data_IF_984463090148
#
_entry.id   IF_984463090148
#
_cell.length_a   1.000
_cell.length_b   1.000
_cell.length_c   1.000
_cell.angle_alpha   90.00
_cell.angle_beta   90.00
_cell.angle_gamma   90.00
#
_symmetry.space_group_name_H-M   'P 1'
#
loop_
_entity.id
_entity.type
_entity.pdbx_description
1 polymer ?
#
# COMPACT_ATOMS: atom_id res chain seq x y z
N UNK A 1 -5.36 11.11 -9.76
CA UNK A 1 -4.29 9.92 -9.51
C UNK A 1 -4.89 9.18 -8.86
N UNK A 2 -4.74 8.85 -7.64
CA UNK A 2 -5.31 8.14 -6.89
C UNK A 2 -6.46 7.44 -6.92
N UNK A 3 -7.66 8.76 -7.04
CA UNK A 3 -9.06 8.65 -7.06
C UNK A 3 -9.75 7.56 -8.09
N UNK A 4 -8.75 8.00 -9.05
CA UNK A 4 -9.19 6.94 -10.74
C UNK A 4 -8.17 5.74 -10.12
N UNK A 5 -7.48 5.45 -9.47
CA UNK A 5 -6.87 4.04 -9.29
C UNK A 5 -5.76 4.47 -10.28
N UNK A 6 -4.98 5.53 -10.70
CA UNK A 6 -4.24 5.42 -11.41
C UNK A 6 -2.52 5.25 -10.67
N UNK A 7 -1.77 4.84 -11.66
CA UNK A 7 -0.04 4.76 -11.10
C UNK A 7 0.98 5.35 -11.46
N UNK A 8 1.59 5.92 -10.92
CA UNK A 8 2.78 6.94 -11.45
C UNK A 8 4.43 6.60 -10.65
N UNK A 9 4.69 6.01 -12.06
CA UNK A 9 5.94 5.77 -11.75
C UNK A 9 6.96 6.28 -12.75
N UNK A 10 7.94 6.76 -11.92
CA UNK A 10 9.23 7.35 -12.47
C UNK A 10 10.85 6.97 -12.98
N UNK A 11 10.83 6.68 -13.96
CA UNK A 11 11.72 6.48 -14.58
C UNK A 11 12.85 7.46 -15.32
N UNK A 12 13.94 7.37 -14.60
CA UNK A 12 15.10 8.84 -15.21
C UNK A 12 16.37 8.36 -15.14
N UNK A 13 17.07 9.16 -16.10
CA UNK A 13 18.12 8.79 -16.71
C UNK A 13 19.04 10.66 -16.29
N UNK A 14 19.71 10.49 -15.40
CA UNK A 14 20.80 12.03 -15.22
C UNK A 14 21.90 11.33 -14.61
N UNK A 15 23.02 12.49 -14.19
CA UNK A 15 24.01 12.60 -13.15
C UNK A 15 23.42 13.60 -12.11
N UNK A 16 22.46 14.20 -12.69
CA UNK A 16 21.94 15.29 -11.56
C UNK A 16 20.75 15.11 -10.77
N UNK A 17 20.08 16.21 -9.87
CA UNK A 17 18.75 15.23 -8.95
C UNK A 17 17.53 15.54 -9.94
N UNK A 18 16.80 15.19 -10.19
CA UNK A 18 15.23 15.02 -10.86
C UNK A 18 13.85 15.64 -9.90
N UNK A 19 14.07 15.87 -8.75
CA UNK A 19 13.29 16.27 -8.32
C UNK A 19 12.25 15.19 -7.45
N UNK A 20 12.81 13.93 -7.40
CA UNK A 20 12.30 13.35 -6.48
C UNK A 20 11.79 13.55 -5.54
N UNK A 21 12.37 14.61 -4.43
CA UNK A 21 11.68 14.40 -3.20
C UNK A 21 10.48 15.34 -3.40
N UNK A 22 10.01 15.48 -4.33
CA UNK A 22 8.57 16.85 -4.48
C UNK A 22 7.77 15.77 -5.43
N UNK A 23 8.29 14.73 -6.03
CA UNK A 23 7.57 13.45 -6.37
C UNK A 23 7.29 12.83 -5.50
N UNK A 24 7.53 12.23 -4.61
CA UNK A 24 7.61 11.29 -3.62
C UNK A 24 6.49 11.06 -3.09
N UNK A 25 5.66 12.32 -2.77
CA UNK A 25 4.42 11.88 -1.64
C UNK A 25 3.51 11.46 -2.92
N UNK A 26 3.38 11.69 -4.59
CA UNK A 26 2.37 10.80 -5.30
C UNK A 26 2.77 9.35 -6.04
N UNK A 27 4.33 9.21 -5.91
CA UNK A 27 4.47 7.88 -6.40
C UNK A 27 4.20 6.99 -5.14
N UNK A 28 4.43 7.42 -3.73
CA UNK A 28 4.06 6.53 -2.67
C UNK A 28 2.77 6.39 -2.48
N UNK A 29 1.88 7.26 -2.41
CA UNK A 29 0.51 7.48 -2.80
C UNK A 29 -0.38 6.36 -3.50
N UNK A 30 0.16 6.22 -4.97
CA UNK A 30 0.07 5.33 -5.95
C UNK A 30 0.55 4.13 -6.37
N UNK A 31 1.68 3.79 -5.18
CA UNK A 31 2.29 2.14 -5.32
C UNK A 31 3.16 2.29 -6.99
N UNK A 32 3.56 3.65 -6.80
CA UNK A 32 4.62 3.33 -8.48
C UNK A 32 6.24 3.18 -8.10
N UNK A 33 6.48 2.98 -9.10
CA UNK A 33 7.84 1.79 -8.98
C UNK A 33 8.87 3.82 -9.01
N UNK A 34 10.15 3.23 -8.57
CA UNK A 34 11.55 4.79 -9.32
C UNK A 34 12.30 4.07 -9.38
N UNK A 35 12.65 3.99 -10.90
CA UNK A 35 14.03 3.48 -11.14
C UNK A 35 15.32 5.03 -11.65
N UNK A 36 15.90 5.08 -10.54
CA UNK A 36 17.06 6.19 -10.99
C UNK A 36 18.44 5.49 -11.77
N UNK A 37 18.52 6.02 -12.92
CA UNK A 37 19.68 5.62 -13.30
C UNK A 37 20.49 7.16 -13.76
N UNK A 38 21.62 6.58 -14.41
CA UNK A 38 22.93 7.56 -15.08
C UNK A 38 22.55 7.71 -16.66
N UNK A 39 22.65 6.67 -17.28
CA UNK A 39 21.91 6.73 -18.68
C UNK A 39 21.17 5.78 -18.46
N UNK A 40 20.11 5.58 -19.76
CA UNK A 40 19.26 4.82 -20.07
C UNK A 40 19.82 3.42 -20.97
N UNK A 41 21.13 4.04 -21.31
CA UNK A 41 22.00 3.15 -21.58
C UNK A 41 22.40 1.67 -21.16
N UNK A 42 22.57 2.00 -19.61
CA UNK A 42 23.20 1.10 -18.62
C UNK A 42 22.22 0.03 -18.64
N UNK A 43 22.72 -0.94 -18.22
CA UNK A 43 22.10 -2.61 -17.64
C UNK A 43 21.63 -2.04 -16.51
N UNK A 44 21.49 -1.45 -15.96
CA UNK A 44 20.45 -1.44 -14.26
C UNK A 44 19.10 -0.88 -14.51
N UNK A 45 19.14 0.37 -15.63
CA UNK A 45 17.96 0.76 -16.44
C UNK A 45 16.81 -0.07 -17.16
N UNK A 46 17.90 -0.35 -18.00
CA UNK A 46 17.26 -1.63 -19.11
C UNK A 46 16.96 -3.02 -18.11
N UNK A 47 17.64 -3.57 -17.53
CA UNK A 47 17.23 -4.84 -16.46
C UNK A 47 15.84 -4.18 -16.17
N UNK A 48 15.99 -3.44 -14.88
CA UNK A 48 14.80 -3.01 -14.48
C UNK A 48 13.61 -2.58 -15.03
N UNK A 49 13.44 -1.44 -16.12
CA UNK A 49 12.46 -1.37 -17.12
C UNK A 49 11.89 -3.07 -17.61
N UNK A 50 12.49 -3.91 -18.43
CA UNK A 50 12.56 -5.03 -18.49
C UNK A 50 11.81 -5.65 -18.00
N UNK A 51 12.21 -5.89 -16.74
CA UNK A 51 11.66 -6.65 -15.46
C UNK A 51 9.99 -6.14 -15.25
N UNK A 52 9.73 -4.93 -15.38
CA UNK A 52 8.79 -4.55 -15.26
C UNK A 52 7.58 -4.60 -15.67
N UNK A 53 7.87 -5.61 -17.37
CA UNK A 53 6.72 -6.32 -18.00
C UNK A 53 7.47 -7.35 -18.44
N UNK A 54 8.36 -8.08 -17.51
CA UNK A 54 8.21 -9.61 -17.54
C UNK A 54 6.95 -10.12 -17.12
N UNK A 55 6.99 -11.45 -17.98
CA UNK A 55 5.81 -12.42 -17.81
C UNK A 55 5.89 -13.81 -16.90
N UNK A 56 5.15 -14.52 -16.55
CA UNK A 56 5.43 -16.33 -15.52
C UNK A 56 5.95 -15.98 -14.12
N UNK A 57 6.66 -16.74 -13.89
CA UNK A 57 7.25 -17.08 -12.40
C UNK A 57 7.78 -15.95 -11.91
N UNK A 58 8.40 -15.41 -12.69
CA UNK A 58 10.02 -14.39 -12.83
C UNK A 58 8.93 -12.64 -12.88
N UNK A 59 7.71 -12.44 -12.84
CA UNK A 59 7.46 -11.38 -13.11
C UNK A 59 7.14 -10.07 -11.81
N UNK A 60 6.94 -9.15 -11.78
CA UNK A 60 6.75 -8.81 -10.51
C UNK A 60 5.20 -9.07 -10.29
N UNK A 61 4.09 -9.67 -10.58
CA UNK A 61 3.17 -9.88 -9.99
C UNK A 61 1.82 -8.62 -10.23
N UNK A 62 1.96 -8.02 -11.01
CA UNK A 62 1.34 -6.82 -10.78
C UNK A 62 0.06 -6.92 -10.80
N UNK A 63 -0.87 -6.09 -10.09
CA UNK A 63 -2.13 -5.59 -9.88
C UNK A 63 -2.69 -4.43 -10.01
N UNK A 64 -3.54 -3.85 -9.51
CA UNK A 64 -3.86 -2.42 -9.99
C UNK A 64 -5.42 -2.32 -9.33
N UNK A 65 -5.66 -1.22 -8.80
CA UNK A 65 -6.99 -0.57 -7.92
C UNK A 65 -7.83 -1.76 -7.54
N UNK A 66 -6.04 -1.72 -5.87
CA UNK A 66 -6.84 -2.75 -5.00
C UNK A 66 -7.51 -1.47 -4.01
N UNK A 67 -8.26 -2.33 -3.29
CA UNK A 67 -8.94 -1.81 -2.22
C UNK A 67 -8.75 -2.85 -0.94
N UNK A 68 -8.15 -2.61 -0.01
CA UNK A 68 -7.73 -2.87 1.29
C UNK A 68 -8.63 -2.47 2.31
N UNK A 69 -9.79 -3.62 3.25
CA UNK A 69 -10.59 -3.56 3.90
C UNK A 69 -9.90 -4.22 5.24
N UNK A 70 -9.85 -3.69 6.26
CA UNK A 70 -9.90 -4.33 7.57
C UNK A 70 -10.78 -3.78 7.98
N UNK A 71 -11.15 -5.40 8.97
CA UNK A 71 -12.15 -5.66 9.75
C UNK A 71 -11.97 -6.39 11.12
N UNK A 72 -12.09 -6.12 12.33
CA UNK A 72 -11.74 -6.92 13.70
C UNK A 72 -12.53 -6.73 14.73
N UNK A 73 -12.47 -7.63 15.47
CA UNK A 73 -13.35 -7.38 17.17
C UNK A 73 -13.06 -6.28 17.33
N UNK A 74 -14.36 -5.88 18.17
CA UNK A 74 -14.74 -4.48 18.88
C UNK A 74 -13.57 -3.81 19.65
N UNK A 75 -12.44 -4.93 20.74
CA UNK A 75 -11.46 -4.41 21.40
C UNK A 75 -10.12 -4.01 20.92
N UNK A 76 -10.49 -4.26 19.29
CA UNK A 76 -9.39 -3.69 18.64
C UNK A 76 -9.89 -2.22 18.08
N UNK A 77 -9.03 -1.29 17.76
CA UNK A 77 -9.17 -0.12 17.21
C UNK A 77 -7.77 -0.13 16.04
N UNK A 78 -8.11 0.27 14.87
CA UNK A 78 -7.10 0.46 13.90
C UNK A 78 -6.89 2.04 13.96
N UNK A 79 -5.36 1.92 14.08
CA UNK A 79 -4.73 3.08 14.26
C UNK A 79 -4.75 3.73 13.00
N UNK A 80 -3.96 3.32 11.91
CA UNK A 80 -3.92 3.44 10.80
C UNK A 80 -2.72 2.40 10.30
N UNK A 81 -2.26 2.48 8.90
CA UNK A 81 -1.26 2.29 8.02
C UNK A 81 -0.13 3.14 7.48
N UNK A 82 0.96 2.28 7.50
CA UNK A 82 2.33 3.13 6.63
C UNK A 82 3.01 2.06 5.91
N UNK A 83 2.54 2.66 4.06
CA UNK A 83 2.88 1.95 3.18
C UNK A 83 2.14 2.62 2.23
N UNK A 84 2.41 1.52 0.65
CA UNK A 84 2.21 2.61 -0.67
C UNK A 84 0.42 2.58 -0.65
N UNK A 85 -0.50 3.37 0.20
CA UNK A 85 -1.81 3.48 0.02
C UNK A 85 -2.51 4.47 0.42
N UNK A 86 -3.70 4.99 0.05
CA UNK A 86 -4.12 6.17 0.29
C UNK A 86 -5.59 5.80 1.04
N UNK A 87 -6.11 6.31 2.44
CA UNK A 87 -7.52 6.61 2.84
C UNK A 87 -8.33 6.51 2.33
N UNK A 88 -9.49 5.65 1.96
CA UNK A 88 -10.99 5.82 1.43
C UNK A 88 -12.04 6.78 2.41
N UNK A 89 -11.71 7.17 3.59
CA UNK A 89 -12.10 8.01 5.00
C UNK A 89 -13.59 7.09 4.80
N UNK A 90 -13.56 5.82 5.11
CA UNK A 90 -14.76 5.02 5.66
C UNK A 90 -14.35 4.92 7.29
N UNK A 91 -15.12 5.79 7.82
CA UNK A 91 -15.31 5.70 9.16
C UNK A 91 -15.55 4.41 9.66
N UNK A 92 -15.77 4.46 11.14
CA UNK A 92 -16.11 3.27 11.86
C UNK A 92 -15.86 3.15 13.21
N UNK A 93 -16.68 1.92 14.28
CA UNK A 93 -16.50 2.29 15.35
C UNK A 93 -14.80 1.31 15.81
N UNK A 94 -14.05 1.24 15.03
CA UNK A 94 -13.04 0.41 14.95
C UNK A 94 -12.27 1.99 14.74
N UNK A 95 -12.08 2.59 14.18
CA UNK A 95 -11.46 3.08 13.96
C UNK A 95 -10.82 3.96 15.09
N UNK A 96 -9.53 4.35 15.58
CA UNK A 96 -8.69 4.36 16.67
C UNK A 96 -8.93 6.16 16.67
N UNK A 97 -8.65 6.67 17.92
CA UNK A 97 -8.45 8.06 17.94
C UNK A 97 -7.30 8.82 17.83
N UNK A 98 -6.36 7.67 18.10
CA UNK A 98 -4.33 8.05 17.34
C UNK A 98 -4.96 7.79 16.11
N UNK A 99 -3.67 8.75 16.03
CA UNK A 99 -3.10 8.59 14.45
C UNK A 99 -2.16 8.27 13.67
N UNK A 100 -1.84 7.07 12.72
CA UNK A 100 -0.70 6.60 12.64
C UNK A 100 -0.78 6.66 11.11
N UNK A 101 0.46 7.21 10.03
CA UNK A 101 0.38 6.94 8.84
C UNK A 101 -0.91 7.53 7.83
N UNK A 102 -1.10 6.63 6.76
CA UNK A 102 -2.67 6.97 6.67
C UNK A 102 -3.81 6.46 7.13
N UNK A 103 -4.83 7.05 7.95
CA UNK A 103 -5.55 6.47 9.44
C UNK A 103 -6.85 6.93 9.00
N UNK A 104 -7.74 7.28 10.06
CA UNK A 104 -9.31 7.55 10.06
C UNK A 104 -10.42 6.47 9.15
N UNK A 105 -9.55 5.67 8.89
CA UNK A 105 -10.95 4.89 8.21
C UNK A 105 -10.35 3.05 8.36
N UNK A 106 -11.34 2.42 7.52
CA UNK A 106 -11.15 1.07 7.41
C UNK A 106 -10.47 0.38 6.37
N UNK A 107 -10.67 1.06 5.40
CA UNK A 107 -10.04 0.87 4.05
C UNK A 107 -9.49 1.72 3.17
N UNK A 108 -8.37 1.25 2.54
CA UNK A 108 -7.57 1.88 1.96
C UNK A 108 -7.43 1.72 0.45
N UNK A 109 -7.30 2.51 -0.46
CA UNK A 109 -7.08 2.52 -1.78
C UNK A 109 -5.43 2.15 -2.29
N UNK A 110 -5.41 0.83 -2.92
CA UNK A 110 -3.92 0.55 -3.49
C UNK A 110 -3.84 0.75 -4.95
N UNK A 111 -3.15 1.74 -5.44
CA UNK A 111 -3.30 1.96 -7.02
C UNK A 111 -2.62 0.56 -7.62
N UNK A 112 -1.42 0.91 -7.37
CA UNK A 112 -0.16 0.14 -7.80
C UNK A 112 0.06 -1.09 -6.51
N UNK A 113 0.17 -2.28 -7.13
CA UNK A 113 0.71 -3.52 -5.83
C UNK A 113 1.28 -4.55 -6.65
N UNK A 114 2.28 -5.18 -5.87
CA UNK A 114 2.37 -6.03 -6.96
C UNK A 114 2.99 -7.42 -6.01
N UNK A 115 4.01 -8.12 -6.02
CA UNK A 115 4.14 -9.79 -4.99
C UNK A 115 4.55 -8.78 -3.43
N UNK A 116 5.74 -7.62 -4.10
CA UNK A 116 6.29 -7.56 -2.72
C UNK A 116 5.98 -5.98 -2.10
N UNK A 117 5.07 -5.68 -2.58
CA UNK A 117 4.31 -4.88 -1.71
C UNK A 117 3.64 -4.93 0.08
N UNK A 118 4.35 -4.42 0.71
CA UNK A 118 4.19 -4.40 2.26
C UNK A 118 3.66 -3.23 2.13
N UNK A 119 2.94 -3.33 3.96
CA UNK A 119 1.77 -2.53 4.22
C UNK A 119 2.01 -2.85 5.80
N UNK A 120 2.74 -1.90 6.68
CA UNK A 120 2.38 -2.15 8.22
C UNK A 120 1.17 -1.30 8.66
N UNK A 121 0.46 -1.93 9.59
CA UNK A 121 -1.11 -1.91 10.40
C UNK A 121 -0.58 -1.92 11.57
N UNK A 122 -1.61 -0.34 12.23
CA UNK A 122 -1.25 0.04 13.57
C UNK A 122 -2.50 -0.59 14.33
N UNK A 123 -2.49 -1.18 15.58
CA UNK A 123 -3.60 -1.78 16.25
C UNK A 123 -3.17 -1.00 17.52
N UNK A 124 -4.72 -0.27 18.34
CA UNK A 124 -4.79 -0.19 19.64
C UNK A 124 -5.67 -1.20 20.20
N UNK A 125 -5.43 -2.01 21.69
CA UNK A 125 -6.07 -2.84 22.07
C UNK A 125 -6.24 -2.62 23.19
N UNK A 126 -8.00 -2.33 23.74
CA UNK A 126 -8.46 -2.19 24.28
C UNK A 126 -8.39 -3.35 25.78
N UNK A 127 -7.95 -3.43 26.79
CA UNK A 127 -8.19 -4.54 27.94
C UNK A 127 -9.34 -3.91 28.68
N UNK A 128 -10.52 -3.59 28.34
CA UNK A 128 -11.92 -2.96 28.91
C UNK A 128 -13.03 -4.53 28.63
N UNK A 129 -12.35 -5.53 28.85
CA UNK A 129 -13.43 -6.35 29.71
C UNK A 129 -12.90 -8.10 29.89
N UNK A 130 -12.50 -8.02 31.16
CA UNK A 130 -12.41 -9.34 31.10
C UNK A 130 -13.10 -10.35 31.60
N UNK A 131 -14.02 -10.48 30.21
CA UNK A 131 -15.39 -11.49 30.69
C UNK A 131 -14.48 -12.92 31.20
N UNK A 132 -15.23 -13.28 32.85
CA UNK A 132 -14.35 -14.04 33.75
C UNK A 132 -14.73 -15.73 32.95
N UNK A 133 -15.14 -15.76 31.72
CA UNK A 133 -15.46 -16.98 31.32
C UNK A 133 -14.21 -17.53 30.65
N UNK A 134 -13.35 -17.07 30.25
CA UNK A 134 -12.50 -17.13 29.50
C UNK A 134 -11.84 -18.03 28.29
N UNK A 135 -12.43 -17.15 27.30
CA UNK A 135 -11.83 -17.32 26.05
C UNK A 135 -12.14 -15.72 24.50
N UNK A 136 -11.26 -15.00 24.77
CA UNK A 136 -11.09 -13.96 24.28
C UNK A 136 -9.79 -14.15 22.98
N UNK A 137 -10.29 -14.93 21.63
CA UNK A 137 -9.64 -14.50 21.01
C UNK A 137 -9.36 -14.16 19.91
N UNK A 138 -9.27 -12.25 20.02
CA UNK A 138 -9.32 -11.22 19.31
C UNK A 138 -8.85 -11.50 17.79
N UNK A 139 -9.68 -11.24 16.93
CA UNK A 139 -9.79 -11.39 15.10
C UNK A 139 -9.44 -9.97 14.61
N UNK A 140 -8.55 -10.24 13.77
CA UNK A 140 -8.17 -9.44 12.59
C UNK A 140 -8.14 -10.05 11.31
N UNK A 141 -9.03 -9.52 9.99
CA UNK A 141 -9.28 -9.53 8.69
C UNK A 141 -9.22 -8.87 7.82
N UNK A 142 -8.38 -8.93 7.07
CA UNK A 142 -7.50 -8.52 5.78
C UNK A 142 -8.75 -9.13 4.38
N UNK A 143 -8.98 -8.22 3.60
CA UNK A 143 -9.78 -8.47 2.39
C UNK A 143 -9.21 -7.26 1.37
N UNK A 144 -8.69 -7.59 0.39
CA UNK A 144 -7.76 -6.96 -0.67
C UNK A 144 -8.98 -7.69 -1.87
N UNK A 145 -9.32 -6.47 -2.34
CA UNK A 145 -10.11 -7.12 -3.67
C UNK A 145 -9.18 -5.84 -4.89
N UNK A 146 -8.54 -6.52 -5.64
CA UNK A 146 -7.13 -5.69 -7.12
C UNK A 146 -7.92 -6.09 -8.22
N UNK A 147 -7.82 -5.64 -9.46
CA UNK A 147 -7.44 -6.47 -10.75
C UNK A 147 -6.18 -6.66 -10.52
N UNK A 148 -6.34 -7.52 -11.69
CA UNK A 148 -5.16 -8.56 -12.27
C UNK A 148 -5.04 -7.42 -13.72
N UNK A 149 -3.83 -7.53 -14.71
CA UNK A 149 -4.02 -7.25 -15.83
C UNK A 149 -4.07 -8.41 -16.67
N UNK A 150 -4.99 -8.14 -17.72
CA UNK A 150 -5.33 -9.19 -19.01
C UNK A 150 -4.42 -8.55 -20.36
N UNK A 151 -3.01 -9.09 -19.91
CA UNK A 151 -1.86 -9.32 -20.91
C UNK A 151 -1.63 -10.75 -21.63
#
# INVERSE_FOLDING_TARGET
>A
MVSHGYVLDLFTSTLDQVGVAEMKVIIERTGGLVVLAESFGHSIFKDSFKHVFEKGEESLGLAHNGTLKITCSKDIKIQGIIGPCTSLDKKGPVVANTMIGQWNTTSWKLCGLDKDTYLTVFFDISSSDKDPSGNVNPKVVYTNHHKIPEF
#
